data_IF_343263605771
#
_entry.id   IF_343263605771
#
_cell.length_a   1.000
_cell.length_b   1.000
_cell.length_c   1.000
_cell.angle_alpha   90.00
_cell.angle_beta   90.00
_cell.angle_gamma   90.00
#
_symmetry.space_group_name_H-M   'P 1'
#
loop_
_entity.id
_entity.type
_entity.pdbx_description
1 polymer ?
#
# COMPACT_ATOMS: atom_id res chain seq x y z
N UNK A 1 -9.97 10.58 -5.98
CA UNK A 1 -9.43 11.26 -4.73
C UNK A 1 -7.98 10.52 -3.81
N UNK A 2 -7.15 11.12 -4.84
CA UNK A 2 -5.93 10.02 -4.84
C UNK A 2 -4.69 10.94 -3.68
N UNK A 3 -4.24 12.42 -3.79
CA UNK A 3 -3.55 12.92 -2.71
C UNK A 3 -3.75 12.04 -1.41
N UNK A 4 -4.39 11.61 -0.99
CA UNK A 4 -4.57 11.51 0.24
C UNK A 4 -4.04 9.83 0.45
N UNK A 5 -4.48 9.22 -0.65
CA UNK A 5 -4.35 7.98 -0.87
C UNK A 5 -2.72 7.49 -0.42
N UNK A 6 -1.94 8.70 -1.42
CA UNK A 6 -0.42 8.75 -2.13
C UNK A 6 0.01 9.39 -0.92
N UNK A 7 -0.64 10.54 0.44
CA UNK A 7 0.06 11.00 1.28
C UNK A 7 0.13 9.35 2.09
N UNK A 8 -0.88 8.77 2.34
CA UNK A 8 -1.00 7.45 3.33
C UNK A 8 -0.05 6.65 3.12
N UNK A 9 -0.08 6.17 1.71
CA UNK A 9 1.38 5.15 1.18
C UNK A 9 2.25 5.21 0.76
N UNK A 10 2.79 6.64 1.58
CA UNK A 10 4.27 6.89 1.94
C UNK A 10 4.90 6.84 3.50
N UNK A 11 3.45 7.27 3.94
CA UNK A 11 3.83 7.42 5.31
C UNK A 11 3.71 6.11 6.26
N UNK A 12 2.33 5.08 5.80
CA UNK A 12 2.13 4.12 5.97
C UNK A 12 1.50 3.12 4.91
N UNK A 13 2.22 2.28 3.80
CA UNK A 13 2.13 1.61 2.93
C UNK A 13 0.84 1.07 2.72
N UNK A 14 0.83 0.08 4.24
CA UNK A 14 -0.35 -1.02 4.20
C UNK A 14 -2.16 -0.05 4.33
N UNK A 15 -1.90 1.16 5.09
CA UNK A 15 -2.98 2.34 5.00
C UNK A 15 -3.05 2.26 3.62
N UNK A 16 -2.57 2.89 2.70
CA UNK A 16 -2.79 3.04 1.26
C UNK A 16 -3.18 1.65 0.73
N UNK A 17 -2.92 0.73 0.76
CA UNK A 17 -3.08 -0.15 0.20
C UNK A 17 -4.88 -0.73 0.97
N UNK A 18 -4.73 -0.86 2.24
CA UNK A 18 -6.34 -0.86 2.90
C UNK A 18 -7.68 -0.22 2.11
N UNK A 19 -7.22 0.97 2.37
CA UNK A 19 -8.28 2.35 1.24
C UNK A 19 -8.25 1.86 0.05
N UNK A 20 -7.29 0.90 -0.71
CA UNK A 20 -7.60 0.67 -2.37
C UNK A 20 -8.34 -0.40 -2.61
N UNK A 21 -7.97 -1.34 -2.12
CA UNK A 21 -8.78 -2.08 -1.91
C UNK A 21 -9.41 -3.36 -0.86
N UNK A 22 -8.90 -2.80 0.60
CA UNK A 22 -9.74 -3.14 1.74
C UNK A 22 -9.00 -4.29 2.39
N UNK A 23 -9.21 -5.11 3.06
CA UNK A 23 -8.80 -6.18 3.81
C UNK A 23 -9.16 -7.44 2.57
N UNK A 24 -7.60 -8.06 2.65
CA UNK A 24 -7.25 -8.96 1.22
C UNK A 24 -6.16 -9.53 0.98
N UNK A 25 -5.84 -9.98 0.04
CA UNK A 25 -4.64 -10.84 0.02
C UNK A 25 -3.24 -9.70 -0.26
N UNK A 26 -3.89 -8.50 -0.83
CA UNK A 26 -3.02 -7.53 -1.47
C UNK A 26 -2.43 -7.06 0.08
N UNK A 27 -3.33 -6.59 1.01
CA UNK A 27 -3.51 -5.89 2.10
C UNK A 27 -2.26 -6.66 2.95
N UNK A 28 -2.38 -8.22 3.03
CA UNK A 28 -1.13 -8.98 4.12
C UNK A 28 -0.59 -8.96 2.92
N UNK A 29 0.03 -9.26 2.08
CA UNK A 29 0.87 -9.19 1.04
C UNK A 29 2.15 -8.19 1.24
N UNK A 30 1.36 -6.54 1.42
CA UNK A 30 1.97 -5.65 1.69
C UNK A 30 2.22 -5.28 2.90
N UNK A 31 1.78 -6.23 4.17
CA UNK A 31 2.33 -5.72 5.51
C UNK A 31 3.96 -6.49 4.98
N UNK A 32 3.46 -7.91 4.32
CA UNK A 32 4.68 -8.88 4.64
C UNK A 32 5.80 -8.16 3.85
N UNK A 33 5.64 -7.46 2.87
CA UNK A 33 6.72 -6.85 2.43
C UNK A 33 7.35 -5.59 3.04
N UNK A 34 6.47 -5.15 3.65
CA UNK A 34 7.13 -3.52 4.24
C UNK A 34 8.11 -4.36 6.12
N UNK A 35 7.35 -5.57 5.85
CA UNK A 35 8.54 -6.05 7.53
C UNK A 35 9.34 -6.66 6.50
N UNK A 36 9.49 -7.74 5.65
CA UNK A 36 10.65 -7.60 5.16
C UNK A 36 11.62 -6.45 4.49
N UNK A 37 11.06 -5.46 4.27
CA UNK A 37 11.67 -3.98 3.44
C UNK A 37 10.17 -3.10 3.26
N UNK A 38 11.06 -2.15 3.71
CA UNK A 38 10.05 -0.58 3.94
C UNK A 38 9.86 -0.42 2.24
N UNK A 39 11.18 -0.39 1.51
CA UNK A 39 10.71 0.15 0.28
C UNK A 39 10.11 -0.93 -0.99
N UNK A 40 10.07 -2.21 -0.88
CA UNK A 40 9.09 -2.74 -1.80
C UNK A 40 7.69 -3.06 -1.01
N UNK A 41 7.13 -2.64 0.02
CA UNK A 41 6.21 -1.87 0.88
C UNK A 41 5.73 -0.88 -0.22
N UNK A 42 6.08 -0.26 -0.52
CA UNK A 42 6.40 1.11 -0.76
C UNK A 42 5.61 1.15 -2.58
N UNK A 43 6.62 -0.17 -3.13
CA UNK A 43 6.62 -0.18 -4.30
C UNK A 43 5.29 -0.87 -4.46
N UNK A 44 4.56 -1.79 -3.81
CA UNK A 44 3.54 -2.37 -3.61
C UNK A 44 2.51 -1.61 -3.94
N UNK A 45 2.80 -0.55 -2.58
CA UNK A 45 1.43 0.33 -2.32
C UNK A 45 1.00 1.18 -3.64
N UNK A 46 2.43 1.62 -3.94
CA UNK A 46 2.31 2.63 -5.23
C UNK A 46 2.00 1.68 -6.35
N UNK A 47 2.16 0.66 -6.93
CA UNK A 47 1.56 -0.09 -7.38
C UNK A 47 0.30 -1.13 -7.68
N UNK A 48 -0.01 -0.53 -6.95
CA UNK A 48 -1.94 -1.26 -6.19
C UNK A 48 -2.67 0.09 -6.89
N UNK A 49 -2.22 1.30 -6.31
CA UNK A 49 -2.84 2.58 -6.32
C UNK A 49 -2.80 3.25 -7.68
N UNK A 50 -1.74 2.66 -8.76
CA UNK A 50 -2.23 3.27 -10.06
C UNK A 50 -2.97 1.89 -11.05
N UNK A 51 -2.80 1.04 -10.29
CA UNK A 51 -3.49 -0.23 -11.02
C UNK A 51 -4.96 -0.39 -10.76
N UNK A 52 -6.00 0.60 -10.36
CA UNK A 52 -7.31 0.36 -10.11
C UNK A 52 -7.95 1.80 -9.70
#
# INVERSE_FOLDING_TARGET
>A
MDVVRILLAIILPPLGVFLQVGIGLHFWLNILLTLCGYVPGIIHAIWVILRK
#
